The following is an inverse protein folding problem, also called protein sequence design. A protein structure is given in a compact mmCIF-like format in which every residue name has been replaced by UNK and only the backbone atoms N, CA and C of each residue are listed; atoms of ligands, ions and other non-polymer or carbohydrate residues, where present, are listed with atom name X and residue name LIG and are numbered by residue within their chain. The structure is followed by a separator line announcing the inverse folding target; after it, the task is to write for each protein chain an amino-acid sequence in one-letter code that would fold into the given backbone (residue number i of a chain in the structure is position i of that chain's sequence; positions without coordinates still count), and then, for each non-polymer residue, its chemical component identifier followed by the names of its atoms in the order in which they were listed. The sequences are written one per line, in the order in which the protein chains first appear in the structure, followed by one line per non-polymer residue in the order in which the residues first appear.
data_IF_015801253786
#
_entry.id   IF_015801253786
#
_cell.length_a   1.000
_cell.length_b   1.000
_cell.length_c   1.000
_cell.angle_alpha   90.00
_cell.angle_beta   90.00
_cell.angle_gamma   90.00
#
_symmetry.space_group_name_H-M   'P 1'
#
loop_
_entity.id
_entity.type
_entity.pdbx_description
1 polymer ?
#
# COMPACT_ATOMS: atom_id res chain seq x y z
N UNK A 1 24.54 -13.50 21.65
CA UNK A 1 24.62 -12.92 22.77
C UNK A 1 22.85 -12.04 22.26
N UNK A 2 21.92 -13.37 23.50
CA UNK A 2 20.48 -12.86 23.21
C UNK A 2 20.52 -11.10 24.00
N UNK A 3 19.92 -10.45 22.65
CA UNK A 3 19.45 -8.81 23.35
C UNK A 3 17.79 -9.51 23.33
N UNK A 4 17.65 -9.40 25.14
CA UNK A 4 16.18 -9.59 25.61
C UNK A 4 16.06 -8.20 25.10
N UNK A 5 15.20 -7.45 23.99
CA UNK A 5 14.22 -5.77 24.14
C UNK A 5 13.53 -6.40 25.15
N UNK A 6 13.31 -5.46 25.93
CA UNK A 6 12.11 -4.92 27.19
C UNK A 6 11.42 -4.63 26.06
N UNK A 7 10.01 -5.05 25.77
CA UNK A 7 9.21 -4.68 25.12
C UNK A 7 7.93 -4.11 25.48
N UNK A 8 8.16 -2.26 25.52
CA UNK A 8 7.24 -1.66 25.28
C UNK A 8 6.22 -1.46 24.31
N UNK A 9 4.86 -1.76 24.61
CA UNK A 9 3.89 -2.14 23.71
C UNK A 9 3.43 -3.01 23.40
N UNK A 10 3.09 -4.28 23.86
CA UNK A 10 2.21 -5.43 22.70
C UNK A 10 1.23 -4.52 22.16
N UNK A 11 1.34 -4.61 21.04
CA UNK A 11 0.36 -4.10 20.23
C UNK A 11 -0.88 -4.50 20.31
N UNK A 12 -1.99 -3.98 21.18
CA UNK A 12 -3.23 -4.73 21.38
C UNK A 12 -4.56 -4.73 20.77
N UNK A 13 -4.24 -5.56 19.20
CA UNK A 13 -4.89 -5.71 18.19
C UNK A 13 -6.92 -6.53 18.81
N UNK A 14 -6.09 -6.81 19.52
CA UNK A 14 -7.80 -7.48 20.28
C UNK A 14 -8.75 -6.11 20.71
N UNK A 15 -8.33 -4.90 21.08
CA UNK A 15 -9.21 -4.18 21.71
C UNK A 15 -9.52 -3.19 20.40
N UNK A 16 -9.31 -3.26 19.30
CA UNK A 16 -9.76 -2.81 18.13
C UNK A 16 -10.78 -3.86 16.63
N UNK A 17 -10.29 -4.93 17.07
CA UNK A 17 -10.79 -6.31 16.10
C UNK A 17 -12.08 -6.28 16.90
N UNK A 18 -12.19 -6.66 18.13
CA UNK A 18 -13.38 -7.10 18.78
C UNK A 18 -14.81 -6.36 18.91
N UNK A 19 -14.43 -5.11 18.56
CA UNK A 19 -15.39 -3.68 18.99
C UNK A 19 -16.28 -4.11 17.11
N UNK A 20 -15.68 -5.03 16.26
CA UNK A 20 -15.89 -4.76 14.57
C UNK A 20 -16.81 -6.43 14.28
N UNK A 21 -18.21 -6.20 14.36
CA UNK A 21 -18.57 -7.52 13.76
C UNK A 21 -18.78 -7.60 12.54
N UNK A 22 -18.11 -9.13 12.72
CA UNK A 22 -18.43 -9.70 11.46
C UNK A 22 -19.81 -10.11 10.63
N UNK A 23 -19.76 -9.92 9.32
CA UNK A 23 -21.12 -9.52 8.48
C UNK A 23 -20.70 -11.05 8.12
N UNK A 24 -22.12 -12.01 8.72
CA UNK A 24 -22.41 -13.10 8.34
C UNK A 24 -23.32 -13.40 6.63
N UNK A 25 -22.69 -13.11 5.82
CA UNK A 25 -23.24 -14.03 4.68
C UNK A 25 -23.55 -15.05 4.42
N UNK A 26 -22.47 -15.97 4.78
CA UNK A 26 -22.72 -17.89 4.50
C UNK A 26 -23.64 -18.18 5.55
N UNK A 27 -25.04 -18.58 5.22
CA UNK A 27 -25.90 -19.32 5.49
C UNK A 27 -25.63 -20.42 6.18
N UNK A 28 -24.64 -21.64 5.23
CA UNK A 28 -24.72 -22.81 6.27
C UNK A 28 -23.68 -22.67 7.15
N UNK A 29 -23.50 -23.49 7.92
CA UNK A 29 -22.16 -23.77 9.27
C UNK A 29 -21.08 -24.14 8.59
N UNK A 30 -21.41 -25.37 7.74
CA UNK A 30 -20.25 -26.05 7.15
C UNK A 30 -19.45 -25.41 6.02
N UNK A 31 -20.42 -24.92 4.94
CA UNK A 31 -19.59 -23.93 4.17
C UNK A 31 -19.01 -22.39 4.64
N UNK A 32 -19.15 -22.18 5.74
CA UNK A 32 -18.43 -21.22 6.82
C UNK A 32 -17.72 -21.66 7.01
N UNK A 33 -17.40 -22.85 7.96
CA UNK A 33 -15.82 -22.84 8.31
C UNK A 33 -14.51 -23.61 7.46
N UNK A 34 -15.58 -24.35 6.74
CA UNK A 34 -14.48 -24.53 5.73
C UNK A 34 -13.68 -22.98 4.70
N UNK A 35 -15.26 -22.07 4.80
CA UNK A 35 -14.45 -20.81 4.37
C UNK A 35 -13.11 -20.27 4.72
N UNK A 36 -13.87 -20.09 6.13
CA UNK A 36 -12.82 -19.45 7.24
C UNK A 36 -11.99 -20.36 7.49
N UNK A 37 -11.59 -21.50 7.10
CA UNK A 37 -10.11 -22.52 7.54
C UNK A 37 -9.30 -22.24 6.00
N UNK A 38 -9.70 -21.83 4.87
CA UNK A 38 -9.54 -21.73 3.63
C UNK A 38 -8.43 -20.00 3.38
N UNK A 39 -9.49 -19.45 4.30
CA UNK A 39 -8.60 -17.87 4.31
C UNK A 39 -7.57 -17.90 5.06
N UNK A 40 -7.82 -18.47 6.46
CA UNK A 40 -6.54 -18.65 7.84
C UNK A 40 -5.36 -19.63 6.74
N UNK A 41 -5.27 -20.32 5.97
CA UNK A 41 -4.63 -21.29 5.06
C UNK A 41 -3.87 -19.72 4.17
N UNK A 42 -4.53 -19.51 3.53
CA UNK A 42 -4.21 -18.57 2.82
C UNK A 42 -3.80 -17.19 3.66
N UNK A 43 -4.44 -16.80 4.84
CA UNK A 43 -3.44 -16.27 5.39
C UNK A 43 -1.84 -16.00 6.08
N UNK A 44 -1.69 -17.55 6.38
CA UNK A 44 -0.39 -18.37 7.09
C UNK A 44 0.73 -18.25 5.81
N UNK A 45 -0.12 -18.33 4.51
CA UNK A 45 1.00 -18.94 3.52
C UNK A 45 1.48 -17.30 2.84
N UNK A 46 0.42 -16.16 3.35
CA UNK A 46 1.03 -14.90 2.40
C UNK A 46 1.78 -14.29 4.13
N UNK A 47 1.51 -14.46 5.10
CA UNK A 47 2.16 -13.54 5.95
C UNK A 47 2.84 -14.97 7.35
N UNK A 48 3.96 -14.84 6.37
CA UNK A 48 5.33 -15.57 7.23
C UNK A 48 6.52 -15.46 6.97
N UNK A 49 7.62 -16.14 7.55
CA UNK A 49 8.56 -15.30 8.09
C UNK A 49 9.75 -16.05 6.96
N UNK A 50 8.99 -16.73 5.83
CA UNK A 50 9.84 -17.09 4.82
C UNK A 50 9.91 -16.41 3.44
N UNK A 51 11.42 -15.92 3.75
CA UNK A 51 11.99 -15.18 2.50
C UNK A 51 11.53 -15.53 1.11
N UNK A 52 10.54 -15.18 0.65
CA UNK A 52 10.29 -15.31 -0.64
C UNK A 52 8.62 -14.63 -1.20
N UNK A 53 8.89 -14.61 -2.77
CA UNK A 53 8.02 -13.63 -2.67
C UNK A 53 6.32 -14.03 -2.50
N UNK A 54 5.34 -13.50 -1.89
CA UNK A 54 4.14 -14.17 -1.46
C UNK A 54 3.54 -14.16 -2.65
N UNK A 55 2.60 -16.00 -2.94
CA UNK A 55 2.33 -16.42 -3.92
C UNK A 55 1.15 -15.85 -4.37
N UNK A 56 1.08 -15.26 -5.25
CA UNK A 56 -0.57 -14.61 -6.29
C UNK A 56 -1.78 -15.65 -5.64
N UNK A 57 -2.08 -16.57 -5.74
CA UNK A 57 -3.31 -17.69 -5.36
C UNK A 57 -3.57 -17.46 -3.91
N UNK A 58 -2.50 -17.10 -3.66
CA UNK A 58 -2.88 -16.97 -1.89
C UNK A 58 -3.66 -15.44 -1.53
N UNK A 59 -3.16 -14.64 -2.43
CA UNK A 59 -3.50 -13.04 -2.39
C UNK A 59 -4.61 -12.72 -2.70
N UNK A 60 -5.39 -13.18 -4.17
CA UNK A 60 -6.45 -13.61 -4.60
C UNK A 60 -7.58 -14.39 -4.09
N UNK A 61 -7.08 -15.51 -3.18
CA UNK A 61 -7.79 -15.93 -2.31
C UNK A 61 -8.39 -15.27 -1.11
N UNK A 62 -7.71 -14.11 -0.36
CA UNK A 62 -8.04 -13.35 0.51
C UNK A 62 -8.74 -11.90 0.12
N UNK A 63 -8.35 -11.59 -1.38
CA UNK A 63 -9.08 -10.44 -2.36
C UNK A 63 -10.62 -10.94 -2.34
N UNK A 64 -10.88 -12.05 -2.64
CA UNK A 64 -12.11 -13.01 -2.76
C UNK A 64 -12.72 -12.89 -1.91
N UNK A 65 -12.70 -13.16 -0.01
CA UNK A 65 -12.51 -13.47 0.49
C UNK A 65 -12.95 -11.95 1.01
N UNK A 66 -12.82 -10.47 1.05
CA UNK A 66 -13.27 -9.20 1.09
C UNK A 66 -14.72 -9.33 0.24
N UNK A 67 -14.78 -9.64 -0.22
CA UNK A 67 -16.16 -9.30 -1.45
C UNK A 67 -17.11 -10.41 -0.89
N UNK A 68 -16.80 -11.50 -0.27
CA UNK A 68 -17.53 -12.48 0.14
C UNK A 68 -18.25 -11.94 1.21
N UNK A 69 -17.14 -11.45 2.02
CA UNK A 69 -18.04 -10.74 3.49
C UNK A 69 -17.86 -9.14 4.03
N UNK A 70 -17.95 -8.67 2.75
CA UNK A 70 -17.99 -7.32 2.20
C UNK A 70 -16.79 -5.88 3.65
N UNK A 71 -16.06 -6.87 2.97
CA UNK A 71 -14.34 -5.57 3.72
C UNK A 71 -13.43 -7.08 4.41
N UNK A 72 -12.62 -6.97 5.14
CA UNK A 72 -11.07 -7.36 5.35
C UNK A 72 -11.47 -7.71 7.07
N UNK A 73 -12.28 -7.65 7.84
CA UNK A 73 -12.46 -7.99 8.94
C UNK A 73 -12.01 -9.34 9.57
N UNK A 74 -11.82 -10.79 8.72
CA UNK A 74 -11.46 -12.14 9.07
C UNK A 74 -10.28 -11.87 8.73
N UNK A 75 -9.83 -11.21 8.15
CA UNK A 75 -8.33 -11.10 7.83
C UNK A 75 -7.79 -10.58 8.56
N UNK A 76 -8.15 -9.63 9.70
CA UNK A 76 -7.54 -8.83 11.10
C UNK A 76 -8.13 -9.65 12.25
N UNK A 77 -8.60 -10.32 11.96
CA UNK A 77 -8.85 -10.99 13.26
C UNK A 77 -7.99 -12.78 13.16
N UNK A 78 -7.28 -12.84 11.74
CA UNK A 78 -6.78 -13.75 11.78
C UNK A 78 -4.94 -13.60 12.21
N UNK A 79 -4.48 -11.99 11.21
CA UNK A 79 -3.41 -11.31 12.17
C UNK A 79 -3.26 -11.21 13.03
N UNK A 80 -3.81 -11.23 13.90
CA UNK A 80 -3.91 -11.07 16.11
C UNK A 80 -3.07 -12.55 15.83
N UNK A 81 -3.44 -13.93 15.33
CA UNK A 81 -2.74 -15.36 15.97
C UNK A 81 -1.49 -15.24 14.98
N UNK A 82 -1.29 -14.09 14.29
CA UNK A 82 0.04 -14.35 13.03
C UNK A 82 0.99 -13.76 14.04
N UNK A 83 0.94 -12.74 14.84
CA UNK A 83 1.94 -12.11 15.59
C UNK A 83 3.01 -11.51 15.01
N UNK A 84 2.17 -9.82 14.23
CA UNK A 84 3.11 -10.01 12.67
C UNK A 84 4.43 -8.98 13.14
N UNK A 85 4.80 -8.57 14.69
CA UNK A 85 5.89 -7.74 15.12
C UNK A 85 6.74 -8.69 15.48
N UNK A 86 6.86 -10.15 15.18
CA UNK A 86 7.47 -11.34 15.55
C UNK A 86 8.93 -11.36 14.46
N UNK A 87 8.46 -10.83 13.73
CA UNK A 87 9.58 -10.87 12.47
C UNK A 87 9.83 -9.94 11.43
N UNK A 88 10.64 -9.52 10.86
CA UNK A 88 10.18 -8.44 10.19
C UNK A 88 9.83 -8.90 8.73
N UNK A 89 10.18 -9.88 8.11
CA UNK A 89 9.76 -10.31 7.08
C UNK A 89 8.32 -10.19 6.78
N UNK A 90 7.63 -10.53 8.54
CA UNK A 90 6.11 -11.13 8.72
C UNK A 90 5.38 -9.93 8.40
N UNK A 91 6.09 -8.91 9.01
CA UNK A 91 5.65 -7.66 9.08
C UNK A 91 5.40 -6.80 7.59
N UNK A 92 6.95 -7.24 6.80
CA UNK A 92 7.06 -6.55 5.89
C UNK A 92 5.95 -7.37 4.49
N UNK A 93 5.71 -8.60 4.65
CA UNK A 93 4.44 -9.68 3.99
C UNK A 93 3.42 -8.92 4.41
N UNK A 94 2.82 -8.76 5.60
CA UNK A 94 1.28 -8.01 6.10
C UNK A 94 1.30 -6.72 5.48
N UNK A 95 2.52 -6.03 5.58
CA UNK A 95 2.56 -4.60 4.71
C UNK A 95 1.49 -4.96 3.33
N UNK A 96 2.64 -5.51 2.41
CA UNK A 96 1.99 -6.29 0.97
C UNK A 96 0.70 -6.22 1.27
N UNK A 97 0.12 -7.79 1.65
CA UNK A 97 -0.93 -8.29 1.39
C UNK A 97 -2.17 -6.97 2.34
N UNK A 98 -1.87 -6.22 3.15
CA UNK A 98 -2.80 -4.87 3.23
C UNK A 98 -3.25 -3.60 2.04
N UNK A 99 -2.15 -3.57 1.32
CA UNK A 99 -1.58 -2.75 -0.08
C UNK A 99 -2.64 -3.40 -1.22
N UNK A 100 -2.45 -4.93 -0.91
CA UNK A 100 -3.14 -5.52 -2.31
C UNK A 100 -4.51 -5.48 -1.83
N UNK A 101 -4.64 -5.91 -0.20
CA UNK A 101 -6.39 -5.62 0.35
C UNK A 101 -6.69 -4.30 -0.11
N UNK A 102 -6.59 -3.49 0.06
CA UNK A 102 -6.83 -1.98 0.19
C UNK A 102 -7.06 -1.57 -1.30
N UNK A 103 -6.08 -2.03 -2.53
CA UNK A 103 -6.09 -1.82 -3.71
C UNK A 103 -7.45 -2.57 -4.98
N UNK A 104 -7.16 -4.22 -4.44
CA UNK A 104 -8.09 -4.83 -5.18
C UNK A 104 -9.18 -5.56 -4.42
N UNK A 105 -9.77 -5.68 -3.23
CA UNK A 105 -10.74 -6.02 -2.61
C UNK A 105 -11.61 -5.22 -2.34
N UNK A 106 -12.70 -5.56 -1.70
CA UNK A 106 -14.45 -4.64 -1.40
C UNK A 106 -14.11 -3.49 -0.98
N UNK A 107 -14.86 -2.32 -1.17
CA UNK A 107 -14.72 -1.28 -1.19
C UNK A 107 -14.35 -0.93 0.30
N UNK A 108 -15.20 -1.89 1.29
CA UNK A 108 -15.22 -1.35 2.59
C UNK A 108 -13.69 -1.74 3.50
N UNK A 109 -13.29 -2.98 2.91
CA UNK A 109 -11.65 -3.03 2.92
C UNK A 109 -10.84 -1.83 3.48
N UNK A 110 -10.87 -0.52 2.53
CA UNK A 110 -10.27 0.60 2.84
C UNK A 110 -10.85 1.56 4.06
N UNK A 111 -12.70 1.26 4.59
CA UNK A 111 -12.82 2.00 5.84
C UNK A 111 -12.47 0.82 6.94
N UNK A 112 -12.37 -0.71 6.38
CA UNK A 112 -11.86 -1.05 8.07
C UNK A 112 -10.54 -0.58 8.33
N UNK A 113 -9.64 -0.55 7.09
CA UNK A 113 -8.85 -0.22 7.49
C UNK A 113 -8.06 0.97 7.98
N UNK A 114 -8.88 2.09 7.81
CA UNK A 114 -9.28 3.26 8.26
C UNK A 114 -9.36 3.59 9.69
N UNK A 115 -10.44 2.84 10.27
CA UNK A 115 -10.79 2.07 11.73
C UNK A 115 -9.33 1.49 12.29
N UNK A 116 -8.61 0.74 11.55
CA UNK A 116 -7.64 0.22 12.19
C UNK A 116 -6.37 1.23 11.93
N UNK A 117 -6.29 2.34 11.93
CA UNK A 117 -4.96 3.46 11.07
C UNK A 117 -4.40 3.44 12.54
N UNK A 118 -4.74 3.81 13.60
CA UNK A 118 -3.63 3.73 14.59
C UNK A 118 -2.90 2.48 14.84
N UNK A 119 -3.02 1.10 14.10
CA UNK A 119 -2.09 0.23 14.40
C UNK A 119 -1.06 0.51 13.84
N UNK A 120 -1.17 0.78 12.49
CA UNK A 120 0.05 1.15 11.37
C UNK A 120 0.87 2.15 11.69
N UNK A 121 0.29 3.20 12.77
CA UNK A 121 1.45 4.23 13.37
C UNK A 121 2.19 3.55 14.34
N UNK A 122 1.75 2.61 15.43
CA UNK A 122 1.91 1.67 15.91
C UNK A 122 3.29 0.87 15.31
N UNK A 123 3.05 -0.35 14.54
CA UNK A 123 4.16 -1.14 13.72
C UNK A 123 5.16 -0.06 12.89
N UNK A 124 4.48 1.28 13.14
CA UNK A 124 5.88 1.93 12.17
C UNK A 124 6.47 2.56 13.11
N UNK A 125 6.20 2.85 14.30
CA UNK A 125 7.34 3.08 15.32
C UNK A 125 7.64 2.25 15.98
N UNK A 126 7.34 0.72 16.00
CA UNK A 126 8.29 -0.32 16.63
C UNK A 126 9.19 -0.90 15.73
N UNK A 127 9.21 -0.12 14.42
CA UNK A 127 9.97 -0.67 13.62
C UNK A 127 11.11 0.53 13.52
N UNK A 128 10.62 1.54 13.58
CA UNK A 128 11.67 2.78 13.78
C UNK A 128 13.74 2.38 14.32
N UNK A 129 13.81 1.99 15.15
CA UNK A 129 14.64 1.53 15.57
C UNK A 129 15.48 0.65 15.20
N UNK A 130 14.90 -0.04 13.88
CA UNK A 130 15.70 -0.87 13.18
C UNK A 130 15.98 -0.95 11.94
N UNK A 131 17.24 -0.22 11.81
CA UNK A 131 17.62 0.30 10.65
C UNK A 131 18.01 -0.83 9.49
N UNK A 132 18.20 -1.41 9.84
CA UNK A 132 18.59 -2.96 8.71
C UNK A 132 17.88 -3.37 8.33
N UNK A 133 18.08 -4.60 7.38
CA UNK A 133 17.11 -5.75 6.82
C UNK A 133 15.90 -4.69 6.46
N UNK A 134 14.53 -5.57 6.75
CA UNK A 134 13.57 -5.41 6.55
C UNK A 134 12.65 -4.76 7.51
N UNK A 135 13.18 -4.48 8.55
CA UNK A 135 13.12 -2.90 9.60
C UNK A 135 12.53 -1.70 8.67
N UNK A 136 13.69 -1.41 8.32
CA UNK A 136 13.55 -0.02 7.60
C UNK A 136 12.48 -0.03 6.10
N UNK A 137 12.42 -1.16 5.85
CA UNK A 137 11.73 -1.33 4.38
C UNK A 137 10.01 -1.68 5.19
N UNK A 138 9.84 -2.25 6.06
CA UNK A 138 8.75 -2.38 7.08
C UNK A 138 8.02 -0.55 7.33
N UNK A 139 9.20 -0.44 8.41
CA UNK A 139 8.60 1.22 8.41
C UNK A 139 8.35 1.97 7.26
N UNK A 140 9.47 2.35 6.25
CA UNK A 140 8.51 2.98 5.71
C UNK A 140 7.15 2.50 4.89
N UNK A 141 7.36 1.19 4.86
CA UNK A 141 5.96 1.18 3.97
C UNK A 141 4.53 1.21 4.76
N UNK A 142 4.98 1.33 6.41
CA UNK A 142 3.99 1.53 7.41
C UNK A 142 3.31 3.29 7.06
N UNK A 143 4.88 4.02 6.72
CA UNK A 143 4.25 5.45 6.02
C UNK A 143 3.42 5.35 4.90
N UNK A 144 3.57 4.49 4.10
CA UNK A 144 2.99 4.79 2.62
C UNK A 144 1.66 4.29 2.56
N UNK A 145 1.25 3.51 3.91
CA UNK A 145 -0.06 2.69 3.80
C UNK A 145 -1.25 3.80 4.69
N UNK A 146 0.05 4.55 5.99
CA UNK A 146 -1.11 5.63 6.23
C UNK A 146 -1.42 6.68 5.60
N UNK A 147 -0.44 7.46 4.48
CA UNK A 147 0.01 8.33 3.61
C UNK A 147 -1.84 7.99 2.73
N UNK A 148 -1.43 6.71 1.98
CA UNK A 148 -2.95 6.21 1.70
C UNK A 148 -4.64 6.33 2.26
N UNK A 149 -3.98 5.80 3.21
CA UNK A 149 -5.26 5.51 4.28
C UNK A 149 -6.10 7.22 4.65
N UNK A 150 -5.18 7.62 4.87
CA UNK A 150 -5.22 9.79 5.05
C UNK A 150 -5.86 10.48 3.90
N UNK A 151 -5.06 9.99 2.30
CA UNK A 151 -5.99 10.02 1.28
C UNK A 151 -7.17 9.73 1.43
N UNK A 152 -7.95 8.46 1.65
CA UNK A 152 -9.39 8.18 1.42
C UNK A 152 -9.69 8.56 2.49
N UNK A 153 -9.07 9.13 3.66
CA UNK A 153 -10.12 9.79 4.26
C UNK A 153 -10.62 11.01 4.03
N UNK A 154 -9.91 11.82 3.58
CA UNK A 154 -9.95 13.02 3.01
C UNK A 154 -10.51 12.84 1.84
N UNK A 155 -10.71 11.92 0.56
CA UNK A 155 -11.30 11.87 -0.27
C UNK A 155 -11.86 10.26 -0.53
N UNK A 156 -13.26 10.51 0.07
CA UNK A 156 -13.81 9.27 0.15
C UNK A 156 -14.39 8.94 -1.12
N UNK A 157 -14.48 10.09 -2.40
CA UNK A 157 -14.65 9.54 -3.98
C UNK A 157 -14.15 8.23 -4.28
N UNK A 158 -12.56 8.22 -3.74
CA UNK A 158 -12.04 7.30 -4.62
C UNK A 158 -11.86 5.73 -4.22
N UNK A 159 -12.06 5.18 -4.78
CA UNK A 159 -11.87 3.46 -4.42
C UNK A 159 -10.33 3.42 -3.92
N UNK A 160 -9.89 2.26 -3.20
CA UNK A 160 -8.73 1.89 -2.94
C UNK A 160 -7.84 1.58 -3.92
N UNK A 161 -8.60 0.93 -5.11
CA UNK A 161 -7.48 1.27 -6.28
C UNK A 161 -6.93 2.45 -7.09
N UNK A 162 -7.44 3.62 -6.53
CA UNK A 162 -7.67 4.84 -7.10
C UNK A 162 -8.40 5.53 -8.29
N UNK A 163 -9.33 4.30 -8.54
CA UNK A 163 -10.65 4.82 -9.31
C UNK A 163 -12.06 5.49 -8.43
N UNK A 164 -12.38 6.18 -9.29
CA UNK A 164 -13.72 7.00 -9.33
C UNK A 164 -14.78 6.40 -10.56
N UNK A 165 -16.41 6.59 -9.71
CA UNK A 165 -17.26 6.20 -11.07
C UNK A 165 -17.73 7.18 -11.96
N UNK A 166 -17.92 8.29 -11.38
CA UNK A 166 -18.34 9.46 -11.59
C UNK A 166 -17.78 10.73 -11.39
N UNK A 167 -17.57 11.64 -11.99
CA UNK A 167 -16.49 11.79 -13.83
C UNK A 167 -15.62 10.96 -13.73
N UNK A 168 -15.49 9.94 -14.57
CA UNK A 168 -14.18 9.31 -14.99
C UNK A 168 -13.00 10.03 -15.27
N UNK A 169 -13.13 11.25 -15.40
CA UNK A 169 -11.89 12.74 -15.31
C UNK A 169 -11.40 13.22 -14.15
N UNK A 170 -10.52 13.44 -13.53
CA UNK A 170 -10.36 14.03 -12.19
C UNK A 170 -10.62 15.27 -12.52
N UNK A 171 -10.45 15.92 -13.57
CA UNK A 171 -10.40 17.72 -13.84
C UNK A 171 -12.06 18.10 -13.63
N UNK A 172 -12.85 16.66 -13.29
CA UNK A 172 -14.11 17.55 -13.37
C UNK A 172 -14.43 16.63 -12.22
N UNK A 173 -14.09 16.45 -11.28
CA UNK A 173 -14.56 16.07 -10.09
C UNK A 173 -14.62 17.20 -9.17
N UNK A 174 -14.67 18.29 -9.06
CA UNK A 174 -15.14 19.51 -8.32
C UNK A 174 -15.45 20.67 -9.55
N UNK A 175 -15.53 20.06 -10.45
CA UNK A 175 -16.38 21.30 -11.45
C UNK A 175 -14.70 22.82 -11.76
N UNK A 176 -15.85 24.32 -11.12
CA UNK A 176 -14.45 25.00 -11.40
C UNK A 176 -14.58 25.84 -10.14
N UNK A 177 -14.40 24.14 -8.88
CA UNK A 177 -14.08 24.79 -7.72
C UNK A 177 -12.31 24.06 -7.54
N UNK A 178 -11.75 25.25 -7.64
CA UNK A 178 -10.60 25.10 -7.88
C UNK A 178 -9.76 25.16 -5.93
N UNK A 179 -10.82 25.79 -5.05
CA UNK A 179 -10.42 25.31 -3.62
C UNK A 179 -10.51 24.14 -3.20
N UNK A 180 -10.92 22.94 -3.69
CA UNK A 180 -11.17 21.65 -3.83
C UNK A 180 -9.88 21.13 -4.44
N UNK A 181 -9.64 21.65 -5.33
CA UNK A 181 -8.20 21.30 -6.60
C UNK A 181 -7.42 21.28 -6.17
N UNK A 182 -6.89 22.00 -5.01
CA UNK A 182 -5.88 22.60 -4.72
C UNK A 182 -5.57 21.92 -3.49
N UNK A 183 -5.99 21.21 -2.68
CA UNK A 183 -6.13 20.23 -1.28
C UNK A 183 -5.77 18.76 -1.80
N UNK A 184 -6.69 18.91 -2.93
CA UNK A 184 -6.67 17.16 -3.51
C UNK A 184 -4.99 16.99 -4.44
N UNK A 185 -4.72 18.34 -4.75
CA UNK A 185 -3.02 18.41 -5.51
C UNK A 185 -1.85 17.54 -4.60
N UNK A 186 -2.25 18.71 -3.62
CA UNK A 186 -1.65 18.44 -2.52
C UNK A 186 -1.05 16.87 -1.79
N UNK A 187 -2.33 16.34 -1.73
CA UNK A 187 -2.52 15.29 -0.87
C UNK A 187 -2.51 14.01 -2.02
N UNK A 188 -2.42 14.00 -3.04
CA UNK A 188 -1.81 13.11 -4.63
C UNK A 188 -0.44 13.51 -4.25
N UNK A 189 0.36 14.39 -4.03
CA UNK A 189 1.90 14.56 -3.56
C UNK A 189 2.62 14.07 -2.93
N UNK A 190 1.74 14.30 -1.75
CA UNK A 190 2.22 13.77 -0.44
C UNK A 190 2.07 12.14 -0.23
N UNK A 191 1.17 11.56 -0.92
CA UNK A 191 0.99 9.98 -1.27
C UNK A 191 2.17 9.74 -2.11
N UNK A 192 1.96 10.34 -3.49
CA UNK A 192 3.15 9.70 -4.36
C UNK A 192 4.70 9.89 -3.49
N UNK A 193 5.09 10.99 -2.91
CA UNK A 193 6.08 11.20 -1.84
C UNK A 193 6.42 10.08 -1.25
N UNK A 194 5.36 9.29 -0.47
CA UNK A 194 6.05 8.19 0.38
C UNK A 194 6.10 6.94 -0.31
N UNK A 195 4.95 7.03 -1.75
CA UNK A 195 5.55 5.50 -2.38
C UNK A 195 6.94 5.77 -2.75
N UNK A 196 7.46 6.96 -3.58
CA UNK A 196 8.96 7.15 -3.91
C UNK A 196 9.90 6.81 -2.59
N UNK A 197 9.73 7.16 -1.62
CA UNK A 197 10.72 6.92 -0.44
C UNK A 197 10.31 4.97 -0.16
N UNK A 198 9.40 4.53 -0.08
CA UNK A 198 9.37 3.59 0.22
C UNK A 198 10.22 2.51 -0.89
N UNK A 199 9.90 3.06 -2.39
CA UNK A 199 10.89 2.17 -3.33
C UNK A 199 12.37 2.38 -3.40
N UNK A 200 12.56 3.55 -3.28
CA UNK A 200 14.10 4.03 -2.72
C UNK A 200 14.88 3.56 -1.85
N UNK A 201 14.55 3.37 -0.87
CA UNK A 201 14.45 2.09 0.38
C UNK A 201 14.74 0.48 -0.38
N UNK A 202 13.51 0.04 -1.05
CA UNK A 202 13.55 -1.06 -1.40
C UNK A 202 14.85 -1.14 -2.51
N UNK A 203 14.71 -0.57 -3.39
CA UNK A 203 16.29 -0.90 -4.26
C UNK A 203 17.95 -0.78 -3.14
N UNK A 204 17.95 0.39 -2.58
CA UNK A 204 19.01 0.45 -1.68
C UNK A 204 19.13 -0.58 -1.09
N UNK A 205 17.91 -1.36 -0.35
CA UNK A 205 18.26 -2.60 0.60
C UNK A 205 18.05 -3.70 -0.31
N UNK A 206 18.35 -3.65 -2.01
CA UNK A 206 18.65 -4.45 -2.74
C UNK A 206 20.45 -4.66 -3.11
N UNK A 207 20.53 -3.50 -3.18
CA UNK A 207 21.86 -3.25 -3.28
C UNK A 207 23.14 -3.53 -2.27
N UNK A 208 22.72 -2.74 -0.72
CA UNK A 208 23.31 -3.19 0.34
C UNK A 208 23.12 -4.90 0.89
N UNK A 209 22.20 -5.50 0.65
CA UNK A 209 22.25 -6.68 0.62
C UNK A 209 22.81 -7.80 -0.49
N UNK A 210 23.29 -7.40 -1.80
CA UNK A 210 24.01 -7.73 -2.69
C UNK A 210 23.19 -8.68 -3.53
N UNK A 211 21.72 -8.94 -3.05
CA UNK A 211 20.84 -10.07 -3.56
C UNK A 211 20.30 -9.38 -5.22
N UNK A 212 20.55 -10.88 -5.84
CA UNK A 212 20.17 -10.31 -6.93
C UNK A 212 18.47 -10.59 -7.27
N UNK A 213 17.53 -10.20 -8.57
CA UNK A 213 16.69 -9.82 -8.30
C UNK A 213 15.97 -11.20 -8.59
N UNK A 214 16.65 -12.31 -9.11
CA UNK A 214 16.07 -13.37 -9.90
C UNK A 214 15.98 -14.74 -8.27
N UNK A 215 16.49 -14.32 -7.29
CA UNK A 215 16.69 -15.07 -6.11
C UNK A 215 15.19 -14.84 -5.22
N UNK A 216 14.93 -16.22 -4.58
CA UNK A 216 13.79 -15.93 -3.77
C UNK A 216 13.61 -14.79 -2.65
N UNK A 217 14.85 -14.51 -2.13
CA UNK A 217 15.09 -13.19 -1.36
C UNK A 217 14.90 -12.33 -2.33
N UNK A 218 15.44 -11.86 -3.22
CA UNK A 218 15.36 -11.03 -3.85
C UNK A 218 14.26 -10.09 -4.24
N UNK A 219 13.20 -11.29 -4.59
CA UNK A 219 11.51 -11.41 -5.11
C UNK A 219 10.98 -11.07 -3.86
N UNK A 220 11.42 -11.45 -2.73
CA UNK A 220 10.83 -11.25 -1.58
C UNK A 220 10.65 -9.46 -1.28
N UNK A 221 11.52 -9.09 -1.54
CA UNK A 221 12.06 -7.34 -1.38
C UNK A 221 11.58 -6.31 -2.50
N UNK A 222 11.61 -7.09 -3.64
CA UNK A 222 10.87 -6.63 -4.75
C UNK A 222 9.53 -6.58 -4.96
N UNK A 223 8.57 -7.56 -4.48
CA UNK A 223 7.08 -7.72 -4.40
C UNK A 223 6.14 -6.69 -4.49
N UNK A 224 6.54 -5.88 -3.67
CA UNK A 224 5.50 -4.66 -3.70
C UNK A 224 6.03 -3.66 -4.32
N UNK A 225 6.90 -3.99 -5.39
CA UNK A 225 7.21 -2.81 -6.28
C UNK A 225 5.85 -2.68 -7.36
N UNK A 226 5.19 -4.09 -7.78
CA UNK A 226 4.25 -4.34 -8.79
C UNK A 226 2.88 -3.41 -8.21
N UNK A 227 2.24 -3.52 -6.97
CA UNK A 227 1.53 -2.36 -6.64
C UNK A 227 2.10 -0.86 -6.55
N UNK A 228 3.57 -0.77 -6.11
CA UNK A 228 3.73 1.08 -6.51
C UNK A 228 4.00 1.42 -7.30
N UNK A 229 3.95 0.32 -8.59
CA UNK A 229 3.93 1.23 -10.28
C UNK A 229 2.41 1.12 -10.31
N UNK A 230 1.77 0.55 -10.02
CA UNK A 230 0.43 0.54 -10.13
C UNK A 230 -0.61 1.75 -9.61
N UNK A 231 -0.05 2.47 -8.38
CA UNK A 231 -0.40 3.64 -7.93
C UNK A 231 0.26 4.57 -8.52
N UNK A 232 1.43 4.68 -8.45
CA UNK A 232 2.29 5.93 -9.37
C UNK A 232 1.77 6.16 -10.38
N UNK A 233 1.24 5.02 -11.52
CA UNK A 233 0.92 5.64 -12.49
C UNK A 233 -0.42 6.44 -12.61
N UNK A 234 -1.05 5.91 -11.89
CA UNK A 234 -2.69 6.75 -11.41
C UNK A 234 -2.08 8.11 -10.50
N UNK A 235 -1.82 7.92 -9.62
CA UNK A 235 -1.28 9.31 -8.98
C UNK A 235 -0.77 9.99 -9.88
N UNK A 236 0.88 9.82 -11.02
CA UNK A 236 0.70 10.81 -11.84
C UNK A 236 0.04 11.15 -12.38
N UNK A 237 -0.55 10.46 -13.63
CA UNK A 237 -1.77 10.98 -14.50
C UNK A 237 -2.76 12.16 -13.54
N UNK A 238 -3.16 11.95 -12.47
CA UNK A 238 -3.87 12.68 -11.37
C UNK A 238 -3.15 13.92 -11.10
N UNK A 239 -1.77 14.11 -10.49
CA UNK A 239 -1.06 15.28 -10.24
C UNK A 239 -1.00 16.13 -11.84
N UNK A 240 -0.74 15.24 -12.51
CA UNK A 240 -0.55 16.41 -13.74
C UNK A 240 -2.07 16.74 -14.41
N UNK A 241 -3.31 16.04 -14.84
CA UNK A 241 -4.59 16.58 -14.77
C UNK A 241 -4.57 17.60 -13.70
N UNK A 242 -4.82 17.30 -12.70
CA UNK A 242 -5.20 18.17 -11.27
C UNK A 242 -4.47 20.16 -11.78
N UNK A 243 -2.92 20.01 -11.90
CA UNK A 243 -2.28 21.09 -12.05
C UNK A 243 -2.43 21.65 -13.50
N UNK A 244 -3.37 21.04 -14.61
CA UNK A 244 -3.54 21.02 -15.80
C UNK A 244 -5.39 22.21 -15.25
N UNK A 245 -5.85 21.57 -14.61
CA UNK A 245 -6.91 21.93 -14.02
C UNK A 245 -6.86 23.65 -12.90
N UNK A 246 -5.99 23.45 -12.24
CA UNK A 246 -5.39 24.97 -11.43
C UNK A 246 -4.76 25.90 -12.27
N UNK A 247 -3.95 25.25 -13.38
CA UNK A 247 -3.86 26.42 -14.22
C UNK A 247 -4.79 27.32 -14.88
N UNK A 248 -5.74 26.45 -15.10
CA UNK A 248 -7.22 27.27 -15.45
C UNK A 248 -7.42 28.51 -14.80
N UNK A 249 -7.68 28.03 -13.29
CA UNK A 249 -7.80 28.99 -12.28
C UNK A 249 -6.82 30.03 -11.51
N UNK A 250 -5.47 29.80 -11.35
CA UNK A 250 -4.80 30.22 -11.29
C UNK A 250 -3.21 31.02 -11.27
N UNK A 251 -2.98 31.80 -10.66
CA UNK A 251 -1.88 32.55 -11.65
C UNK A 251 -0.53 31.63 -11.62
N UNK A 252 0.12 31.85 -12.67
CA UNK A 252 1.72 30.72 -12.48
C UNK A 252 2.38 30.79 -11.39
N UNK A 253 2.44 32.00 -11.09
CA UNK A 253 3.30 32.50 -9.56
C UNK A 253 2.24 31.82 -8.41
N UNK A 254 1.41 31.43 -8.35
CA UNK A 254 0.87 30.70 -6.63
C UNK A 254 0.96 29.17 -7.02
N UNK A 255 1.16 28.58 -8.39
CA UNK A 255 1.38 27.21 -8.48
C UNK A 255 2.71 26.96 -8.69
N UNK A 256 4.27 27.97 -8.56
CA UNK A 256 4.99 27.83 -9.09
C UNK A 256 5.62 26.21 -7.84
N UNK A 257 5.61 26.19 -6.55
CA UNK A 257 5.90 24.93 -6.00
C UNK A 257 5.31 23.73 -6.00
N UNK A 258 4.43 23.94 -6.40
CA UNK A 258 3.62 22.74 -7.52
C UNK A 258 4.13 22.47 -8.40
N UNK A 259 4.82 23.33 -9.39
CA UNK A 259 5.46 22.92 -10.57
C UNK A 259 6.77 22.21 -10.36
N UNK A 260 7.38 22.90 -9.03
CA UNK A 260 8.73 21.98 -8.59
C UNK A 260 8.60 21.02 -8.37
N UNK A 261 7.46 20.68 -6.93
CA UNK A 261 7.45 19.11 -6.85
C UNK A 261 6.94 18.18 -8.00
N UNK A 262 6.29 18.82 -8.65
CA UNK A 262 5.93 17.79 -9.85
C UNK A 262 7.47 17.37 -10.77
N UNK A 263 8.30 18.16 -10.98
CA UNK A 263 9.46 17.88 -11.84
C UNK A 263 10.13 17.41 -11.18
N UNK A 264 10.32 17.80 -9.36
CA UNK A 264 10.98 16.44 -8.68
C UNK A 264 10.45 15.17 -8.76
N UNK A 265 9.18 14.94 -8.27
CA UNK A 265 8.83 13.56 -8.59
C UNK A 265 8.38 12.62 -9.45
N UNK A 266 8.51 13.74 -10.79
CA UNK A 266 8.80 13.23 -11.95
C UNK A 266 9.91 12.36 -12.44
N UNK A 267 11.36 13.14 -11.93
CA UNK A 267 12.31 12.70 -12.58
C UNK A 267 12.70 10.83 -11.30
N UNK A 268 12.36 11.18 -10.43
CA UNK A 268 12.64 10.19 -8.99
C UNK A 268 11.53 8.92 -9.50
N UNK A 269 10.28 9.27 -9.92
CA UNK A 269 9.47 8.47 -11.14
C UNK A 269 10.29 7.85 -12.32
N UNK A 270 11.06 8.53 -13.04
CA UNK A 270 11.21 8.13 -14.10
C UNK A 270 12.69 7.25 -13.73
N UNK A 271 13.22 7.76 -12.72
CA UNK A 271 13.99 6.70 -12.33
C UNK A 271 13.56 5.30 -12.18
N UNK A 272 12.45 5.34 -11.59
CA UNK A 272 12.10 4.41 -10.60
C UNK A 272 11.76 3.20 -11.86
N UNK A 273 10.90 3.44 -12.90
CA UNK A 273 10.33 3.10 -14.04
C UNK A 273 11.42 2.18 -14.96
N UNK A 274 12.48 3.06 -14.98
CA UNK A 274 13.69 2.65 -15.90
C UNK A 274 14.22 1.97 -14.69
N UNK A 275 14.72 1.91 -13.37
CA UNK A 275 15.08 1.10 -13.22
C UNK A 275 14.74 -0.51 -13.08
N UNK A 276 13.20 -0.56 -13.01
CA UNK A 276 12.92 -1.14 -12.63
C UNK A 276 12.67 -2.51 -13.98
N UNK A 277 12.47 -1.65 -15.33
CA UNK A 277 12.15 -2.41 -16.64
C UNK A 277 13.12 -2.89 -16.57
N UNK A 278 14.58 -2.45 -16.26
CA UNK A 278 15.89 -3.32 -16.53
C UNK A 278 15.65 -4.63 -15.82
N UNK A 279 15.04 -5.11 -14.60
CA UNK A 279 15.07 -5.93 -13.76
C UNK A 279 14.05 -7.28 -14.66
N UNK A 280 14.89 -8.18 -14.96
CA UNK A 280 14.15 -9.88 -15.39
C UNK A 280 12.90 -10.14 -14.86
N UNK A 281 12.76 -9.87 -13.39
CA UNK A 281 11.96 -10.45 -12.56
C UNK A 281 10.68 -9.48 -13.42
N UNK A 282 10.40 -8.32 -13.24
CA UNK A 282 8.98 -7.64 -13.80
C UNK A 282 8.68 -7.86 -15.32
N UNK A 283 9.25 -8.56 -16.15
CA UNK A 283 8.94 -8.61 -17.70
C UNK A 283 7.95 -9.35 -17.25
N UNK A 284 7.35 -10.32 -17.04
CA UNK A 284 6.34 -11.16 -16.80
C UNK A 284 5.37 -10.87 -15.87
N UNK A 285 5.59 -10.50 -14.81
CA UNK A 285 4.76 -9.61 -14.39
C UNK A 285 3.45 -8.60 -14.13
N UNK A 286 4.19 -7.25 -15.04
CA UNK A 286 4.07 -6.33 -15.17
C UNK A 286 4.17 -5.81 -16.70
N UNK A 287 3.67 -4.93 -17.28
CA UNK A 287 3.96 -3.86 -17.94
C UNK A 287 4.33 -2.51 -17.67
N UNK A 288 5.84 -2.47 -17.19
CA UNK A 288 6.00 -1.01 -16.72
C UNK A 288 5.53 0.20 -17.51
N UNK A 289 5.11 1.07 -17.17
CA UNK A 289 5.03 2.68 -17.79
C UNK A 289 6.12 3.07 -18.44
N UNK A 290 6.25 3.65 -19.80
CA UNK A 290 6.94 4.52 -20.01
C UNK A 290 7.08 6.07 -19.50
N UNK A 291 7.77 6.45 -19.04
CA UNK A 291 7.16 8.47 -18.94
C UNK A 291 7.84 8.75 -20.49
N UNK A 292 7.43 10.47 -20.46
CA UNK A 292 8.14 10.99 -21.87
C UNK A 292 9.71 11.27 -21.80
N UNK A 293 9.76 11.65 -22.94
CA UNK A 293 11.20 12.24 -22.86
C UNK A 293 11.03 13.61 -22.42
N UNK A 294 12.28 14.49 -21.15
CA UNK A 294 11.72 15.66 -20.91
C UNK A 294 12.77 16.75 -22.11
#
# INVERSE_FOLDING_TARGET
MSIKKNHPHVINLNQLVLNVPIRRKLTDHEDRDKFEWNQWQSATKTVNNVEAPTKEKHIRNLIVGTFRLDGCRLFWSMVIRIHIESHPIVSWKFCYVIHRLLKDGHRNVVHDCIILSSYFDQLCKYWSGVQQSYGLLTHRYCHLLVAKLKFHVKNPTFTGGLTFDEPNDIRRLFKDNYNLYLPLCNELFDYMEELLNLVQVIFTSLDQSRTNSMTTTGQCRLNPIIVCIQDSSLLYDYIVKVLFKLHEGLSGDALQEHRQRLTDQFRRLKRFYNQTSTLQYFKTLIKVPILPEV
#
